data_IF_845794641610
#
_entry.id   IF_845794641610
#
_cell.length_a   1.000
_cell.length_b   1.000
_cell.length_c   1.000
_cell.angle_alpha   90.00
_cell.angle_beta   90.00
_cell.angle_gamma   90.00
#
_symmetry.space_group_name_H-M   'P 1'
#
loop_
_entity.id
_entity.type
_entity.pdbx_description
1 polymer ?
#
# COMPACT_ATOMS: atom_id res chain seq x y z
N UNK A 1 -10.34 72.51 23.31
CA UNK A 1 -9.61 71.02 23.37
C UNK A 1 -10.32 69.85 23.49
N UNK A 2 -10.94 69.11 22.63
CA UNK A 2 -11.65 68.03 22.64
C UNK A 2 -10.57 66.82 22.18
N UNK A 3 -11.07 65.67 22.89
CA UNK A 3 -9.95 64.24 22.89
C UNK A 3 -10.49 63.63 21.98
N UNK A 4 -9.97 63.47 20.73
CA UNK A 4 -10.27 62.51 19.63
C UNK A 4 -10.59 61.22 20.31
N UNK A 5 -11.76 60.78 20.15
CA UNK A 5 -11.77 58.91 20.34
C UNK A 5 -11.61 58.05 19.00
N UNK A 6 -10.19 57.45 19.24
CA UNK A 6 -9.68 56.55 18.40
C UNK A 6 -10.33 55.27 18.60
N UNK A 7 -11.30 55.17 17.59
CA UNK A 7 -12.25 53.11 17.70
C UNK A 7 -11.09 52.52 16.58
N UNK A 8 -10.33 52.17 18.28
CA UNK A 8 -9.70 50.87 17.53
C UNK A 8 -10.36 49.92 17.06
N UNK A 9 -10.26 49.02 15.50
CA UNK A 9 -10.74 47.92 14.83
C UNK A 9 -10.13 47.10 15.61
N UNK A 10 -10.41 46.29 16.44
CA UNK A 10 -9.72 45.19 16.70
C UNK A 10 -10.10 43.95 15.56
N UNK A 11 -9.02 43.52 14.97
CA UNK A 11 -9.12 42.31 13.92
C UNK A 11 -9.37 41.43 14.16
N UNK A 12 -10.30 40.83 13.94
CA UNK A 12 -11.44 39.59 14.62
C UNK A 12 -9.76 38.45 14.51
N UNK A 13 -9.88 37.63 15.57
CA UNK A 13 -9.16 36.62 15.82
C UNK A 13 -9.09 35.78 14.24
N UNK A 14 -7.87 34.91 14.14
CA UNK A 14 -7.66 34.15 13.35
C UNK A 14 -8.80 33.01 13.44
N UNK A 15 -9.72 32.96 12.08
CA UNK A 15 -10.32 31.18 12.49
C UNK A 15 -9.45 30.29 13.02
N UNK A 16 -10.42 29.47 13.61
CA UNK A 16 -9.69 28.20 14.03
C UNK A 16 -8.96 27.37 13.09
N UNK A 17 -7.83 26.35 13.37
CA UNK A 17 -6.80 25.60 12.31
C UNK A 17 -8.06 24.84 11.97
N UNK A 18 -8.66 24.71 10.72
CA UNK A 18 -9.76 24.18 10.26
C UNK A 18 -9.26 22.16 10.23
N UNK A 19 -10.16 21.90 10.96
CA UNK A 19 -9.91 20.15 11.21
C UNK A 19 -9.16 19.91 10.41
N UNK A 20 -8.08 19.22 10.30
CA UNK A 20 -7.64 18.51 9.22
C UNK A 20 -8.79 17.30 9.14
N UNK A 21 -9.50 17.10 7.81
CA UNK A 21 -10.17 16.57 7.65
C UNK A 21 -9.90 14.71 7.17
N UNK A 22 -10.58 14.01 7.86
CA UNK A 22 -10.89 12.57 7.82
C UNK A 22 -9.52 12.70 6.16
N UNK A 23 -8.59 12.01 5.40
CA UNK A 23 -8.20 11.77 4.23
C UNK A 23 -8.99 10.92 3.51
N UNK A 24 -9.06 12.28 2.19
CA UNK A 24 -10.27 12.15 1.42
C UNK A 24 -10.10 10.38 0.91
N UNK A 25 -8.85 9.65 1.07
CA UNK A 25 -8.68 8.13 1.11
C UNK A 25 -9.01 7.45 2.53
N UNK A 26 -9.66 6.58 2.22
CA UNK A 26 -9.82 5.51 3.42
C UNK A 26 -9.23 4.35 2.70
N UNK A 27 -8.59 3.38 3.54
CA UNK A 27 -7.98 1.74 3.52
C UNK A 27 -9.69 1.26 3.32
N UNK A 28 -9.32 -0.02 2.66
CA UNK A 28 -10.60 -0.76 2.44
C UNK A 28 -9.98 -1.81 3.11
N UNK A 29 -10.52 -2.56 3.66
CA UNK A 29 -10.10 -4.07 4.69
C UNK A 29 -10.10 -5.69 3.41
N UNK A 30 -9.84 -4.74 2.21
CA UNK A 30 -9.87 -5.83 0.84
C UNK A 30 -8.52 -5.57 0.49
N UNK A 31 -7.63 -7.23 0.45
CA UNK A 31 -6.11 -6.55 -0.13
C UNK A 31 -6.11 -8.18 -1.48
N UNK A 32 -5.46 -8.10 -2.35
CA UNK A 32 -5.46 -8.92 -3.32
C UNK A 32 -3.56 -9.31 -3.24
N UNK A 33 -3.53 -10.44 -3.82
CA UNK A 33 -2.10 -10.86 -4.34
C UNK A 33 -2.05 -11.24 -5.58
N UNK A 34 -1.28 -11.02 -6.49
CA UNK A 34 -0.73 -11.87 -7.88
C UNK A 34 0.94 -11.86 -7.86
N UNK A 35 0.85 -12.47 -9.10
CA UNK A 35 2.01 -12.43 -9.58
C UNK A 35 1.69 -10.83 -10.77
N UNK A 36 3.44 -10.62 -10.62
CA UNK A 36 3.16 -8.86 -11.38
C UNK A 36 3.16 -9.31 -12.70
N UNK A 37 2.19 -9.30 -13.35
CA UNK A 37 1.97 -9.41 -15.00
C UNK A 37 3.15 -8.69 -16.11
N UNK A 38 3.63 -7.40 -15.40
CA UNK A 38 4.46 -6.73 -16.16
C UNK A 38 5.40 -5.70 -15.26
N UNK A 39 6.67 -4.81 -14.83
CA UNK A 39 7.55 -4.28 -14.49
C UNK A 39 7.20 -2.96 -14.42
N UNK A 40 5.72 -2.22 -14.31
CA UNK A 40 5.03 -1.36 -14.66
C UNK A 40 4.46 -0.57 -13.07
N UNK A 41 4.20 -1.61 -12.18
CA UNK A 41 4.02 -1.50 -10.75
C UNK A 41 5.16 -0.98 -9.78
N UNK A 42 5.04 0.03 -9.18
CA UNK A 42 6.21 0.85 -8.10
C UNK A 42 5.24 0.04 -6.97
N UNK A 43 6.17 0.05 -6.00
CA UNK A 43 6.02 -0.45 -4.46
C UNK A 43 5.93 0.98 -3.64
N UNK A 44 4.49 1.09 -3.21
CA UNK A 44 4.85 2.52 -2.10
C UNK A 44 5.65 2.48 -1.35
N UNK A 45 6.29 1.60 -0.63
CA UNK A 45 7.01 1.61 0.25
C UNK A 45 8.32 2.00 -0.03
N UNK A 46 8.93 1.24 -0.74
CA UNK A 46 10.58 0.97 -1.45
C UNK A 46 10.91 1.76 -2.89
N UNK A 47 9.49 2.96 -3.10
CA UNK A 47 9.49 3.18 -4.56
C UNK A 47 10.76 2.97 -5.98
N UNK A 48 10.36 1.36 -5.70
CA UNK A 48 10.66 0.59 -6.73
C UNK A 48 10.15 -0.42 -7.34
N UNK A 49 10.74 -0.56 -8.56
CA UNK A 49 9.69 -0.99 -9.64
C UNK A 49 9.21 -2.25 -9.09
N UNK A 50 8.68 -3.27 -9.14
CA UNK A 50 8.18 -4.19 -9.07
C UNK A 50 8.40 -6.11 -9.92
N UNK A 51 9.61 -6.47 -10.09
CA UNK A 51 9.78 -7.15 -11.54
C UNK A 51 8.48 -7.97 -11.88
N UNK A 52 8.09 -7.96 -13.23
CA UNK A 52 7.11 -9.45 -13.95
C UNK A 52 7.86 -10.53 -13.49
N UNK A 53 7.16 -11.25 -13.01
CA UNK A 53 7.17 -12.57 -12.19
C UNK A 53 7.57 -12.60 -10.46
N UNK A 54 7.52 -11.35 -10.13
CA UNK A 54 7.93 -11.28 -8.68
C UNK A 54 6.42 -11.19 -8.44
N UNK A 55 5.85 -11.88 -6.95
CA UNK A 55 4.87 -11.37 -6.27
C UNK A 55 4.81 -10.29 -6.06
N UNK A 56 3.22 -9.64 -5.91
CA UNK A 56 2.71 -8.44 -5.33
C UNK A 56 1.66 -8.53 -4.59
N UNK A 57 1.51 -7.61 -3.37
CA UNK A 57 0.16 -7.34 -2.53
C UNK A 57 0.02 -5.84 -2.98
N UNK A 58 -2.03 -5.78 -3.09
CA UNK A 58 -2.23 -4.72 -3.36
C UNK A 58 -3.20 -4.47 -2.24
N UNK A 59 -3.36 -3.20 -1.77
CA UNK A 59 -3.99 -2.54 -1.20
C UNK A 59 -4.72 -1.74 -1.43
N UNK A 60 -6.50 -1.79 -1.61
CA UNK A 60 -7.69 -1.30 -1.58
C UNK A 60 -7.88 -0.34 -1.14
N UNK A 61 -7.92 0.69 -2.19
CA UNK A 61 -8.24 2.33 -0.96
C UNK A 61 -9.49 2.94 -1.92
N UNK A 62 -10.69 3.38 -1.16
CA UNK A 62 -11.47 4.70 -1.67
C UNK A 62 -11.85 5.53 -1.59
N UNK A 63 -11.81 6.78 -1.90
CA UNK A 63 -11.74 7.81 -2.23
C UNK A 63 -13.10 8.26 -1.39
N UNK A 64 -13.45 9.48 -0.99
CA UNK A 64 -14.74 9.49 -0.68
C UNK A 64 -15.90 9.97 -2.10
N UNK A 65 -15.05 10.33 -2.81
CA UNK A 65 -15.66 10.50 -4.40
C UNK A 65 -16.55 9.86 -5.29
N UNK A 66 -16.00 8.31 -5.02
CA UNK A 66 -16.22 7.02 -5.08
C UNK A 66 -15.04 6.32 -5.99
N UNK A 67 -13.93 7.26 -6.44
CA UNK A 67 -12.42 6.01 -6.99
C UNK A 67 -12.42 5.27 -6.45
N UNK A 68 -11.80 4.40 -6.97
CA UNK A 68 -10.49 2.73 -5.93
C UNK A 68 -9.03 3.38 -6.61
N UNK A 69 -8.62 2.97 -5.99
CA UNK A 69 -6.58 3.07 -5.89
C UNK A 69 -6.71 2.25 -5.14
N UNK A 70 -5.63 0.81 -6.43
CA UNK A 70 -5.04 0.12 -5.50
C UNK A 70 -3.60 0.35 -5.83
N UNK A 71 -2.44 0.21 -4.45
CA UNK A 71 -1.30 0.71 -4.13
C UNK A 71 -0.58 -1.07 -4.44
N UNK A 72 0.62 -1.21 -4.62
CA UNK A 72 1.31 -2.40 -5.04
C UNK A 72 2.57 -2.28 -3.99
N UNK A 73 2.82 -3.26 -3.71
CA UNK A 73 3.69 -3.75 -2.30
C UNK A 73 4.61 -4.68 -2.88
N UNK A 74 6.42 -4.67 -2.50
CA UNK A 74 7.18 -6.31 -2.67
C UNK A 74 6.40 -6.99 -1.81
N UNK A 75 6.57 -8.21 -1.69
CA UNK A 75 6.26 -9.08 -0.51
C UNK A 75 7.29 -8.82 0.40
N UNK A 76 8.49 -8.52 0.31
CA UNK A 76 9.99 -7.67 1.32
C UNK A 76 9.00 -6.53 2.06
N UNK A 77 8.72 -5.57 1.09
CA UNK A 77 8.33 -4.40 1.89
C UNK A 77 7.26 -4.65 2.75
N UNK A 78 6.39 -5.40 3.12
CA UNK A 78 5.12 -5.28 3.66
C UNK A 78 5.25 -5.43 5.38
N UNK A 79 6.63 -5.56 6.05
CA UNK A 79 6.70 -5.02 7.39
C UNK A 79 6.39 -3.22 7.92
N UNK A 80 6.78 -2.69 6.50
CA UNK A 80 6.48 -1.07 6.75
C UNK A 80 4.78 -0.57 6.46
N UNK A 81 4.05 -1.98 5.54
CA UNK A 81 2.70 -1.08 5.39
C UNK A 81 2.78 0.12 5.94
N UNK A 82 1.67 0.54 5.88
CA UNK A 82 0.44 1.96 6.59
C UNK A 82 -0.84 0.64 6.63
N UNK A 83 -1.00 0.70 8.58
CA UNK A 83 -1.87 0.57 8.89
C UNK A 83 -2.20 -0.82 9.80
N UNK A 84 -3.05 -1.25 10.84
CA UNK A 84 -3.15 -2.48 11.60
C UNK A 84 -3.73 -3.39 11.09
N UNK A 85 -3.75 -4.89 11.40
CA UNK A 85 -4.10 -5.81 10.53
C UNK A 85 -3.81 -6.54 9.26
N UNK A 86 -2.74 -6.04 9.03
CA UNK A 86 -1.32 -7.04 7.68
C UNK A 86 -1.94 -7.95 7.66
N UNK A 87 -1.88 -9.01 8.97
CA UNK A 87 -2.10 -10.30 9.60
C UNK A 87 -3.32 -11.00 8.78
N UNK A 88 -4.26 -10.17 9.20
CA UNK A 88 -5.87 -10.40 8.83
C UNK A 88 -5.85 -10.37 7.58
N UNK A 89 -5.53 -9.34 6.48
CA UNK A 89 -5.29 -9.00 5.19
C UNK A 89 -5.18 -10.25 4.57
N UNK A 90 -3.81 -10.81 4.75
CA UNK A 90 -2.83 -11.81 4.48
C UNK A 90 -3.70 -13.08 4.14
N UNK A 91 -4.22 -13.13 5.28
CA UNK A 91 -5.09 -14.27 5.34
C UNK A 91 -6.30 -14.72 4.72
N UNK A 92 -6.88 -13.13 4.23
CA UNK A 92 -8.16 -12.98 3.42
C UNK A 92 -7.68 -13.21 2.52
N UNK A 93 -6.44 -12.67 1.69
CA UNK A 93 -5.65 -12.44 0.23
C UNK A 93 -5.38 -14.44 0.39
N UNK A 94 -4.97 -15.25 0.87
CA UNK A 94 -5.05 -16.51 0.69
C UNK A 94 -6.05 -17.31 0.97
N UNK A 95 -7.44 -17.15 1.65
CA UNK A 95 -8.42 -18.04 1.35
C UNK A 95 -9.41 -17.66 0.24
N UNK A 96 -8.89 -16.76 -0.72
CA UNK A 96 -9.42 -16.69 -1.82
C UNK A 96 -8.41 -16.59 -3.18
N UNK A 97 -7.28 -17.91 -2.68
CA UNK A 97 -6.35 -18.40 -3.55
C UNK A 97 -6.77 -19.62 -2.93
N UNK A 98 -7.32 -20.26 -4.66
CA UNK A 98 -6.63 -21.85 -4.82
C UNK A 98 -5.79 -22.12 -4.18
N UNK A 99 -5.57 -23.72 -3.64
CA UNK A 99 -4.51 -24.41 -2.57
C UNK A 99 -3.39 -24.61 -3.45
N UNK A 100 -3.44 -24.77 -4.41
CA UNK A 100 -1.66 -24.58 -5.38
C UNK A 100 -1.21 -23.23 -5.56
N UNK A 101 -1.98 -21.54 -5.63
CA UNK A 101 -1.50 -20.91 -5.70
C UNK A 101 -1.48 -20.01 -4.35
N UNK A 102 -1.99 -20.84 -3.17
CA UNK A 102 -1.58 -20.55 -1.70
C UNK A 102 -0.06 -20.82 -1.11
N UNK A 103 0.01 -22.06 -1.89
CA UNK A 103 1.22 -22.90 -1.23
C UNK A 103 2.32 -22.26 -2.35
N UNK A 104 2.05 -21.48 -3.70
CA UNK A 104 3.21 -20.45 -3.69
C UNK A 104 3.40 -19.20 -3.30
N UNK A 105 2.41 -18.80 -3.17
CA UNK A 105 2.61 -17.33 -2.34
C UNK A 105 2.80 -17.70 -1.05
N UNK A 106 2.46 -18.77 -0.09
CA UNK A 106 3.35 -18.67 1.05
C UNK A 106 4.40 -19.09 1.15
N UNK A 107 4.97 -19.70 -0.23
CA UNK A 107 6.55 -20.04 -0.38
C UNK A 107 7.35 -18.82 -0.81
N UNK A 108 6.83 -18.31 -1.38
CA UNK A 108 7.01 -16.83 -1.88
C UNK A 108 7.23 -15.69 -0.56
N UNK A 109 6.34 -15.65 0.08
CA UNK A 109 6.41 -15.17 1.11
C UNK A 109 7.32 -15.48 2.49
N UNK A 110 7.36 -16.74 2.37
CA UNK A 110 8.58 -17.25 3.72
C UNK A 110 9.65 -16.48 3.19
N UNK A 111 10.43 -16.81 1.84
CA UNK A 111 11.45 -16.74 1.31
C UNK A 111 11.59 -14.79 1.01
N UNK A 112 10.70 -14.30 1.15
CA UNK A 112 10.75 -12.87 1.14
C UNK A 112 11.18 -12.49 2.49
N UNK A 113 10.39 -13.09 3.65
CA UNK A 113 10.50 -12.93 4.94
C UNK A 113 11.87 -13.38 5.64
N UNK A 114 12.42 -14.20 5.17
CA UNK A 114 13.97 -14.58 5.75
C UNK A 114 14.92 -14.21 5.11
N UNK A 115 14.69 -13.51 3.73
CA UNK A 115 15.55 -12.18 3.29
C UNK A 115 15.81 -10.92 4.09
N UNK A 116 15.81 -10.36 4.94
CA UNK A 116 16.01 -9.34 5.54
C UNK A 116 17.08 -7.90 4.22
N UNK A 117 16.44 -6.90 4.29
CA UNK A 117 16.99 -5.73 3.45
C UNK A 117 18.20 -5.19 4.29
N UNK A 118 19.30 -5.34 3.28
CA UNK A 118 20.67 -5.31 3.59
C UNK A 118 21.61 -5.57 2.60
N UNK A 119 21.43 -6.77 2.14
CA UNK A 119 22.08 -7.19 0.81
C UNK A 119 21.44 -6.81 -0.45
N UNK A 120 22.53 -5.81 -1.07
CA UNK A 120 22.14 -5.41 -2.88
C UNK A 120 22.11 -6.72 -3.16
N UNK A 121 21.21 -8.12 -3.62
CA UNK A 121 21.58 -8.40 -3.89
C UNK A 121 20.24 -9.13 -4.77
N UNK A 122 20.63 -8.82 -6.01
CA UNK A 122 19.83 -9.36 -7.32
C UNK A 122 19.70 -10.87 -7.68
N UNK A 123 19.21 -11.40 -6.82
CA UNK A 123 18.60 -12.66 -6.68
C UNK A 123 17.14 -13.17 -5.64
N UNK A 124 15.88 -13.33 -6.18
CA UNK A 124 14.83 -13.74 -5.94
C UNK A 124 14.14 -14.27 -6.72
N UNK A 125 13.67 -15.28 -6.88
CA UNK A 125 13.42 -16.58 -7.92
C UNK A 125 12.63 -16.36 -8.88
N UNK A 126 12.98 -16.02 -9.97
CA UNK A 126 10.96 -16.64 -11.10
C UNK A 126 10.89 -17.95 -10.88
N UNK A 127 9.95 -17.94 -10.12
CA UNK A 127 8.65 -19.50 -10.33
C UNK A 127 8.20 -19.40 -11.86
N UNK A 128 8.91 -19.64 -12.53
CA UNK A 128 8.52 -19.92 -14.01
C UNK A 128 7.07 -20.68 -13.73
N UNK A 129 6.35 -20.53 -13.42
CA UNK A 129 4.85 -21.41 -13.75
C UNK A 129 4.82 -21.86 -15.36
N UNK A 130 5.80 -22.75 -15.80
CA UNK A 130 5.37 -23.00 -17.15
C UNK A 130 4.27 -23.63 -17.73
N UNK A 131 3.07 -22.89 -18.45
CA UNK A 131 1.83 -23.75 -18.52
C UNK A 131 2.35 -24.32 -20.09
N UNK A 132 3.03 -25.87 -20.82
CA UNK A 132 2.25 -25.96 -21.76
C UNK A 132 1.06 -26.38 -21.93
N UNK A 133 0.53 -25.34 -22.86
CA UNK A 133 -0.63 -26.06 -23.97
C UNK A 133 -0.08 -27.26 -24.83
N UNK A 134 -0.26 -28.32 -24.93
CA UNK A 134 -0.49 -29.13 -26.08
C UNK A 134 -1.85 -29.59 -26.04
#
# INVERSE_FOLDING_TARGET
>A
MAPEVAMEMEMPPPPPPRARGRSAWSRCDEAIARVAPTSTTTCQVCSNAIKQGEWQIGLMFIHLEGFMLVEWYHLECTHNLPGAGLDELLETVQNEMTPNERKLFQAAFDAASSCLPGSSSTAAAAVRATMMVS
#
